data_IF_167608630006
#
_entry.id   IF_167608630006
#
_cell.length_a   1.000
_cell.length_b   1.000
_cell.length_c   1.000
_cell.angle_alpha   90.00
_cell.angle_beta   90.00
_cell.angle_gamma   90.00
#
_symmetry.space_group_name_H-M   'P 1'
#
loop_
_entity.id
_entity.type
_entity.pdbx_description
1 polymer ?
#
# COMPACT_ATOMS: atom_id res chain seq x y z
N UNK A 1 -19.33 -18.50 21.14
CA UNK A 1 -20.09 -19.92 20.60
C UNK A 1 -19.20 -20.42 19.33
N UNK A 2 -18.47 -19.52 18.29
CA UNK A 2 -17.89 -20.73 17.58
C UNK A 2 -16.54 -21.13 17.77
N UNK A 3 -15.95 -20.52 18.95
CA UNK A 3 -14.62 -21.22 19.70
C UNK A 3 -14.93 -22.33 20.14
N UNK A 4 -16.36 -22.25 21.02
CA UNK A 4 -16.58 -23.25 22.03
C UNK A 4 -17.36 -24.45 20.71
N UNK A 5 -18.00 -24.26 19.92
CA UNK A 5 -18.44 -25.36 18.42
C UNK A 5 -16.92 -25.79 18.46
N UNK A 6 -15.50 -25.05 17.82
CA UNK A 6 -14.44 -25.74 17.35
C UNK A 6 -14.16 -26.81 18.33
N UNK A 7 -14.04 -25.72 19.75
CA UNK A 7 -13.05 -27.06 20.74
C UNK A 7 -13.66 -28.64 21.17
N UNK A 8 -15.29 -28.09 20.76
CA UNK A 8 -15.98 -29.82 20.88
C UNK A 8 -16.07 -30.37 19.94
N UNK A 9 -15.44 -29.72 18.61
CA UNK A 9 -15.32 -30.92 17.36
C UNK A 9 -16.79 -30.64 16.51
N UNK A 10 -17.55 -29.72 16.92
CA UNK A 10 -18.82 -30.04 16.64
C UNK A 10 -18.77 -28.79 15.03
N UNK A 11 -18.57 -29.69 14.02
CA UNK A 11 -18.24 -28.71 12.68
C UNK A 11 -19.95 -28.57 11.92
N UNK A 12 -20.72 -29.10 12.39
CA UNK A 12 -22.37 -29.28 11.79
C UNK A 12 -22.88 -28.18 12.25
N UNK A 13 -22.63 -27.64 13.91
CA UNK A 13 -22.91 -26.27 14.33
C UNK A 13 -22.18 -26.09 13.87
N UNK A 14 -21.19 -25.46 13.52
CA UNK A 14 -20.35 -24.51 12.78
C UNK A 14 -20.80 -24.08 11.19
N UNK A 15 -20.92 -25.39 10.65
CA UNK A 15 -21.88 -25.08 9.16
C UNK A 15 -22.99 -24.60 9.19
N UNK A 16 -24.02 -25.09 10.27
CA UNK A 16 -25.54 -24.35 10.39
C UNK A 16 -25.68 -23.12 10.76
N UNK A 17 -24.67 -22.44 11.42
CA UNK A 17 -24.58 -21.27 12.21
C UNK A 17 -24.28 -20.12 11.62
N UNK A 18 -22.41 -20.69 11.05
CA UNK A 18 -21.78 -19.73 10.04
C UNK A 18 -21.96 -19.86 8.57
N UNK A 19 -21.87 -21.19 8.19
CA UNK A 19 -22.35 -21.43 6.40
C UNK A 19 -20.82 -21.94 6.28
N UNK A 20 -20.03 -21.42 6.42
CA UNK A 20 -18.74 -22.18 6.21
C UNK A 20 -17.91 -22.31 6.85
N UNK A 21 -17.12 -23.87 6.95
CA UNK A 21 -16.40 -24.24 8.09
C UNK A 21 -15.10 -23.42 7.73
N UNK A 22 -14.50 -23.28 6.57
CA UNK A 22 -13.10 -22.93 6.21
C UNK A 22 -12.86 -21.90 6.87
N UNK A 23 -13.93 -20.98 6.65
CA UNK A 23 -14.19 -19.55 6.41
C UNK A 23 -13.97 -19.22 8.33
N UNK A 24 -14.77 -20.09 8.97
CA UNK A 24 -14.65 -19.66 10.29
C UNK A 24 -13.79 -19.85 11.22
N UNK A 25 -12.91 -21.56 10.79
CA UNK A 25 -11.42 -21.59 11.07
C UNK A 25 -10.49 -20.36 10.89
N UNK A 26 -10.64 -19.75 9.44
CA UNK A 26 -9.61 -18.86 9.34
C UNK A 26 -9.86 -17.71 10.05
N UNK A 27 -11.28 -17.39 10.23
CA UNK A 27 -11.39 -16.23 11.68
C UNK A 27 -11.09 -16.43 12.64
N UNK A 28 -10.79 -17.37 12.97
CA UNK A 28 -10.23 -18.08 14.31
C UNK A 28 -9.11 -18.70 14.46
N UNK A 29 -8.09 -17.87 13.56
CA UNK A 29 -6.79 -18.81 13.75
C UNK A 29 -6.11 -18.04 14.83
N UNK A 30 -6.13 -16.94 15.35
CA UNK A 30 -5.94 -16.18 16.17
C UNK A 30 -5.91 -16.47 17.55
N UNK A 31 -7.37 -17.47 17.96
CA UNK A 31 -7.26 -17.97 19.52
C UNK A 31 -6.26 -19.12 19.67
N UNK A 32 -5.93 -19.91 18.06
CA UNK A 32 -4.64 -20.91 17.99
C UNK A 32 -3.46 -20.34 19.27
N UNK A 33 -2.78 -19.22 19.18
CA UNK A 33 -2.00 -18.49 19.63
C UNK A 33 -2.07 -18.54 21.08
N UNK A 34 -1.52 -19.49 21.89
CA UNK A 34 -1.45 -19.90 22.88
C UNK A 34 -0.12 -19.49 23.93
N UNK A 35 0.35 -18.87 24.55
CA UNK A 35 1.32 -18.07 25.28
C UNK A 35 1.82 -19.68 26.79
N UNK A 36 2.67 -20.54 26.59
CA UNK A 36 3.04 -21.72 27.61
C UNK A 36 2.78 -21.06 29.03
N UNK A 37 2.86 -21.86 29.79
CA UNK A 37 2.55 -21.55 31.00
C UNK A 37 4.04 -20.87 31.63
N UNK A 38 3.83 -19.50 32.41
CA UNK A 38 4.82 -18.54 32.74
C UNK A 38 5.75 -17.78 31.35
N UNK A 39 5.40 -17.92 30.11
CA UNK A 39 5.50 -16.98 28.89
C UNK A 39 4.40 -15.72 28.54
N UNK A 40 4.53 -14.91 27.97
CA UNK A 40 3.41 -14.09 27.27
C UNK A 40 3.95 -13.75 26.09
N UNK A 41 3.34 -13.70 25.39
CA UNK A 41 3.03 -13.08 23.96
C UNK A 41 2.85 -11.94 23.70
N UNK A 42 4.20 -11.26 23.35
CA UNK A 42 4.19 -9.90 22.80
C UNK A 42 4.12 -9.24 21.18
N UNK A 43 2.82 -9.07 21.11
CA UNK A 43 2.42 -8.76 19.28
C UNK A 43 2.84 -6.71 19.72
N UNK A 44 3.76 -6.66 18.64
CA UNK A 44 3.72 -5.25 18.37
C UNK A 44 3.75 -4.88 16.93
N UNK A 45 3.21 -3.67 16.13
CA UNK A 45 3.10 -3.02 15.34
C UNK A 45 2.92 -1.88 14.89
N UNK A 46 3.75 -1.37 13.49
CA UNK A 46 3.77 0.14 14.01
C UNK A 46 2.66 0.51 13.48
N UNK A 47 2.05 1.81 13.81
CA UNK A 47 1.08 2.63 13.39
C UNK A 47 1.69 3.04 12.03
N UNK A 48 0.69 3.03 11.08
CA UNK A 48 0.84 3.37 10.10
C UNK A 48 2.43 3.52 9.51
N UNK A 49 2.74 2.15 9.44
CA UNK A 49 4.20 2.98 8.71
C UNK A 49 4.29 2.52 7.32
N UNK A 50 3.40 2.40 6.56
CA UNK A 50 3.44 2.57 5.34
C UNK A 50 3.03 4.31 4.85
N UNK A 51 2.37 4.73 5.22
CA UNK A 51 1.87 5.80 5.46
C UNK A 51 3.02 6.98 5.88
N UNK A 52 3.94 6.50 7.18
CA UNK A 52 5.11 7.70 7.22
C UNK A 52 5.98 6.82 6.55
N UNK A 53 6.59 5.74 5.89
CA UNK A 53 7.72 5.73 5.10
C UNK A 53 7.38 6.52 3.84
N UNK A 54 6.27 6.87 3.15
CA UNK A 54 5.88 6.97 1.51
C UNK A 54 5.94 8.71 2.18
N UNK A 55 5.54 9.13 2.91
CA UNK A 55 5.83 10.52 3.36
C UNK A 55 7.08 11.24 3.48
N UNK A 56 7.88 10.35 4.17
CA UNK A 56 9.67 10.57 4.48
C UNK A 56 9.82 10.24 2.89
N UNK A 57 9.61 9.47 2.33
CA UNK A 57 10.44 9.10 1.08
C UNK A 57 10.14 10.01 0.27
N UNK A 58 8.81 10.84 0.00
CA UNK A 58 8.83 12.32 -0.59
C UNK A 58 8.92 12.96 0.00
N UNK A 59 9.30 13.66 1.03
CA UNK A 59 9.47 14.56 1.76
C UNK A 59 7.96 15.18 1.87
N UNK A 60 7.04 14.88 2.07
CA UNK A 60 5.44 15.66 2.37
C UNK A 60 5.79 16.09 3.80
N UNK A 61 6.38 17.13 4.06
CA UNK A 61 6.26 18.36 5.48
C UNK A 61 5.03 18.15 5.82
N UNK A 62 3.44 18.72 5.26
CA UNK A 62 2.61 18.43 6.34
C UNK A 62 2.27 17.00 7.02
N UNK A 63 2.65 15.87 6.34
CA UNK A 63 2.45 14.74 6.43
C UNK A 63 3.41 14.09 7.92
N UNK A 64 5.05 14.61 7.72
CA UNK A 64 5.47 14.38 8.25
C UNK A 64 5.21 15.18 9.72
N UNK A 65 5.20 16.64 10.45
CA UNK A 65 4.80 17.09 11.28
C UNK A 65 3.66 15.93 11.88
N UNK A 66 2.28 15.86 10.88
CA UNK A 66 1.20 15.29 11.44
C UNK A 66 2.15 13.49 12.51
N UNK A 67 3.11 13.40 11.98
CA UNK A 67 3.14 11.97 12.76
C UNK A 67 4.15 12.55 13.47
N UNK A 68 4.93 13.58 13.75
CA UNK A 68 5.95 14.26 14.80
C UNK A 68 5.06 14.66 16.01
N UNK A 69 3.37 14.98 15.95
CA UNK A 69 2.80 15.55 17.18
C UNK A 69 2.19 14.64 17.03
N UNK A 70 0.85 14.20 16.74
CA UNK A 70 -0.25 13.62 17.33
C UNK A 70 -0.57 12.61 16.86
N UNK A 71 -0.24 11.70 15.15
CA UNK A 71 -0.41 10.83 14.43
C UNK A 71 -1.49 10.44 13.66
N UNK A 72 -2.42 11.27 13.97
CA UNK A 72 -3.91 10.91 13.41
C UNK A 72 -3.76 11.61 11.80
N UNK A 73 -3.43 10.55 11.00
CA UNK A 73 -3.15 11.02 9.59
C UNK A 73 -4.70 10.97 8.56
N UNK A 74 -5.74 10.05 9.41
CA UNK A 74 -6.66 10.00 8.75
C UNK A 74 -7.50 11.28 8.91
N UNK A 75 -7.70 11.51 10.19
CA UNK A 75 -8.15 12.99 10.24
C UNK A 75 -7.56 14.16 9.61
N UNK A 76 -6.47 13.97 9.84
CA UNK A 76 -5.93 15.36 9.44
C UNK A 76 -5.64 15.02 7.29
N UNK A 77 -5.84 14.02 6.92
CA UNK A 77 -6.08 13.64 5.82
C UNK A 77 -6.87 13.96 5.18
N UNK A 78 -8.44 13.91 5.88
CA UNK A 78 -9.89 14.55 6.33
C UNK A 78 -9.80 15.97 6.26
N UNK A 79 -8.84 16.57 6.85
CA UNK A 79 -9.02 18.23 7.03
C UNK A 79 -8.47 18.54 6.17
N UNK A 80 -7.30 18.64 5.59
CA UNK A 80 -6.82 18.78 4.12
C UNK A 80 -7.32 18.75 3.06
N UNK A 81 -8.27 17.62 2.69
CA UNK A 81 -9.74 17.16 1.99
C UNK A 81 -10.72 18.51 2.14
N UNK A 82 -11.53 17.97 3.08
CA UNK A 82 -12.31 18.75 3.10
C UNK A 82 -12.57 20.40 3.83
N UNK A 83 -11.06 20.90 3.97
CA UNK A 83 -11.17 22.42 4.91
C UNK A 83 -11.80 22.17 6.25
N UNK A 84 -11.62 20.84 6.98
CA UNK A 84 -12.33 21.27 8.06
C UNK A 84 -11.41 20.97 9.14
N UNK A 85 -11.58 22.09 10.42
CA UNK A 85 -10.28 21.94 10.99
C UNK A 85 -10.32 20.50 11.88
N UNK A 86 -9.63 19.85 12.24
CA UNK A 86 -9.12 18.92 12.67
C UNK A 86 -9.82 18.31 13.62
N UNK A 87 -9.87 19.51 14.78
CA UNK A 87 -10.47 19.14 16.41
C UNK A 87 -12.07 18.76 16.17
N UNK A 88 -12.14 19.25 15.19
CA UNK A 88 -13.78 18.90 14.74
C UNK A 88 -14.25 17.16 14.35
N UNK A 89 -13.02 17.00 13.67
CA UNK A 89 -13.15 15.37 13.41
C UNK A 89 -12.51 14.63 14.50
N UNK A 90 -13.71 14.21 15.42
CA UNK A 90 -13.48 13.40 16.39
C UNK A 90 -14.67 12.65 16.73
N UNK A 91 -14.39 11.49 17.51
CA UNK A 91 -15.73 11.22 18.09
C UNK A 91 -16.55 11.92 19.25
N UNK A 92 -17.96 11.75 18.69
CA UNK A 92 -19.09 12.87 19.27
C UNK A 92 -19.60 14.05 18.37
N UNK A 93 -18.63 14.34 17.36
CA UNK A 93 -18.96 15.33 16.63
C UNK A 93 -19.35 14.71 15.14
N UNK A 94 -20.58 15.66 14.34
CA UNK A 94 -21.00 15.25 12.95
C UNK A 94 -20.07 14.87 11.96
N UNK A 95 -18.73 15.75 12.33
CA UNK A 95 -17.87 15.87 11.31
C UNK A 95 -17.04 14.61 11.32
N UNK A 96 -16.83 14.07 12.47
CA UNK A 96 -16.32 12.73 12.52
C UNK A 96 -16.81 11.26 11.33
N UNK A 97 -17.49 11.79 11.13
CA UNK A 97 -17.70 10.29 9.58
C UNK A 97 -16.60 11.21 8.78
N UNK A 98 -15.93 12.56 8.57
CA UNK A 98 -15.06 12.48 7.73
C UNK A 98 -13.68 11.78 7.68
N UNK A 99 -13.29 11.69 8.53
CA UNK A 99 -12.22 10.39 9.27
C UNK A 99 -12.11 8.93 8.27
N UNK A 100 -13.17 8.26 7.75
CA UNK A 100 -13.64 7.35 7.67
C UNK A 100 -13.49 7.67 6.09
N UNK A 101 -14.02 9.16 5.43
CA UNK A 101 -13.18 9.21 4.00
C UNK A 101 -11.83 9.41 4.07
N UNK A 102 -10.89 10.06 4.86
CA UNK A 102 -9.56 9.91 4.69
C UNK A 102 -9.05 8.94 5.16
N UNK A 103 -9.74 7.76 5.98
CA UNK A 103 -9.02 6.52 6.01
C UNK A 103 -9.29 5.87 4.54
N UNK A 104 -10.15 6.04 4.01
CA UNK A 104 -10.00 5.63 2.26
C UNK A 104 -9.63 5.92 1.73
N UNK A 105 -9.22 7.57 1.33
CA UNK A 105 -8.24 8.21 0.83
C UNK A 105 -6.88 7.41 1.03
N UNK A 106 -6.30 7.41 2.07
CA UNK A 106 -5.15 7.23 2.42
C UNK A 106 -4.58 5.69 2.49
N UNK A 107 -5.18 4.73 2.04
CA UNK A 107 -5.16 3.55 1.93
C UNK A 107 -5.20 3.00 0.59
N UNK A 108 -6.39 4.15 -0.50
CA UNK A 108 -6.41 3.50 -1.91
C UNK A 108 -5.94 4.60 -2.32
N UNK A 109 -5.31 5.72 -2.21
CA UNK A 109 -4.93 6.99 -3.39
C UNK A 109 -3.00 6.90 -3.13
N UNK A 110 -2.83 6.57 -2.05
CA UNK A 110 -0.99 6.77 -1.34
C UNK A 110 -0.38 6.19 -2.96
N UNK A 111 -0.50 5.04 -3.69
CA UNK A 111 0.20 4.70 -4.89
C UNK A 111 -0.56 4.30 -6.10
N UNK A 112 -0.67 6.19 -6.77
CA UNK A 112 -1.34 6.27 -7.38
C UNK A 112 -2.83 5.57 -7.65
N UNK A 113 -3.76 5.02 -6.74
CA UNK A 113 -4.74 4.92 -7.12
C UNK A 113 -5.72 6.25 -7.46
N UNK A 114 -6.78 5.55 -8.47
CA UNK A 114 -8.04 6.62 -8.81
C UNK A 114 -9.58 5.79 -8.00
N UNK A 115 -10.30 6.49 -8.57
CA UNK A 115 -11.84 6.18 -8.51
C UNK A 115 -12.01 4.63 -8.13
N UNK A 116 -11.36 4.17 -8.77
CA UNK A 116 -11.98 2.36 -9.36
C UNK A 116 -10.80 1.85 -7.44
N UNK A 117 -10.05 2.61 -7.39
CA UNK A 117 -9.18 2.11 -6.14
C UNK A 117 -10.28 2.71 -4.88
N UNK A 118 -10.85 3.32 -4.94
CA UNK A 118 -11.49 3.75 -3.80
C UNK A 118 -12.81 3.23 -3.46
N UNK A 119 -13.67 2.63 -4.70
CA UNK A 119 -14.30 1.43 -5.19
C UNK A 119 -14.04 0.32 -4.17
N UNK A 120 -12.94 -0.34 -4.80
CA UNK A 120 -12.41 -1.34 -4.58
C UNK A 120 -11.89 -1.46 -2.83
N UNK A 121 -11.74 -0.55 -2.13
CA UNK A 121 -11.80 -0.20 -0.76
C UNK A 121 -13.08 0.15 0.20
N UNK A 122 -14.30 0.06 -0.50
CA UNK A 122 -15.12 0.07 0.11
C UNK A 122 -15.99 1.33 0.01
N UNK A 123 -15.69 2.49 -0.88
CA UNK A 123 -16.00 3.97 -0.84
C UNK A 123 -17.32 4.05 -0.57
N UNK A 124 -18.08 2.87 -1.86
CA UNK A 124 -19.58 3.05 -1.86
C UNK A 124 -20.54 2.20 -0.68
N UNK A 125 -19.94 1.59 -0.51
CA UNK A 125 -20.53 0.53 1.41
C UNK A 125 -19.95 1.96 2.33
N UNK A 126 -19.19 2.68 2.48
CA UNK A 126 -19.20 3.40 3.13
C UNK A 126 -19.97 4.84 3.36
N UNK A 127 -21.22 5.02 2.47
CA UNK A 127 -22.01 5.88 1.52
C UNK A 127 -21.25 7.48 1.54
N UNK A 128 -19.92 7.32 0.39
CA UNK A 128 -19.80 8.28 -0.48
C UNK A 128 -20.34 7.77 -1.71
N UNK A 129 -21.03 9.15 -2.55
CA UNK A 129 -21.54 8.98 -3.78
C UNK A 129 -20.40 9.05 -4.73
N UNK A 130 -20.62 8.00 -5.71
CA UNK A 130 -19.77 7.36 -6.95
C UNK A 130 -19.01 8.74 -7.53
N UNK A 131 -19.91 10.03 -7.60
CA UNK A 131 -20.05 11.05 -7.86
C UNK A 131 -18.81 11.81 -7.57
N UNK A 132 -18.44 11.57 -6.20
CA UNK A 132 -17.45 12.62 -5.25
C UNK A 132 -16.15 12.00 -5.44
N UNK A 133 -16.34 10.84 -5.81
CA UNK A 133 -14.73 10.19 -5.94
C UNK A 133 -13.75 10.48 -6.58
N UNK A 134 -14.38 11.30 -8.21
CA UNK A 134 -13.01 12.26 -8.50
C UNK A 134 -12.42 13.14 -7.97
N UNK A 135 -13.73 14.19 -7.50
CA UNK A 135 -13.32 15.25 -6.31
C UNK A 135 -12.35 14.81 -5.16
N UNK A 136 -12.79 13.78 -4.19
CA UNK A 136 -11.54 13.47 -3.24
C UNK A 136 -10.56 12.69 -3.98
N UNK A 137 -9.87 12.38 -5.25
CA UNK A 137 -8.83 11.84 -5.57
C UNK A 137 -8.11 12.87 -5.94
N UNK A 138 -8.59 14.45 -7.02
CA UNK A 138 -8.24 15.29 -6.79
C UNK A 138 -7.75 16.11 -5.76
N UNK A 139 -8.46 16.26 -4.61
CA UNK A 139 -7.88 17.23 -3.24
C UNK A 139 -6.93 16.49 -2.73
N UNK A 140 -7.05 15.02 -2.77
CA UNK A 140 -6.05 14.56 -2.40
C UNK A 140 -5.09 14.26 -2.93
N UNK A 141 -4.85 14.19 -4.06
CA UNK A 141 -3.75 14.58 -4.87
C UNK A 141 -2.89 15.92 -4.45
N UNK A 142 -3.55 16.86 -4.82
CA UNK A 142 -3.34 18.31 -4.77
C UNK A 142 -3.24 18.57 -3.16
N UNK A 143 -3.05 17.33 -2.43
CA UNK A 143 -2.54 17.92 -0.64
C UNK A 143 -1.43 17.28 -0.76
N UNK A 144 -1.41 16.26 -1.35
CA UNK A 144 0.02 15.30 -1.49
C UNK A 144 1.15 15.20 -2.95
N UNK A 145 1.22 16.82 -3.35
CA UNK A 145 2.27 16.96 -4.17
C UNK A 145 2.87 16.09 -4.62
N UNK A 146 4.11 16.47 -2.80
CA UNK A 146 5.06 15.86 -3.20
C UNK A 146 5.40 14.19 -3.51
N UNK A 147 4.26 13.21 -3.02
CA UNK A 147 4.24 11.74 -3.20
C UNK A 147 4.04 11.63 -4.43
N UNK A 148 2.57 12.63 -5.26
CA UNK A 148 2.13 12.63 -6.46
C UNK A 148 3.40 12.27 -7.43
N UNK A 149 4.46 13.76 -6.98
CA UNK A 149 5.75 14.11 -7.95
C UNK A 149 6.80 12.87 -7.81
N UNK A 150 6.74 11.70 -6.84
CA UNK A 150 7.48 10.67 -6.64
C UNK A 150 6.91 9.76 -7.44
N UNK A 151 5.70 9.26 -7.44
CA UNK A 151 5.33 8.68 -8.34
C UNK A 151 5.89 8.39 -9.79
N UNK A 152 5.60 10.08 -10.34
CA UNK A 152 5.85 9.95 -11.70
C UNK A 152 6.99 10.19 -11.96
N UNK A 153 8.16 10.70 -11.03
CA UNK A 153 9.97 10.77 -11.50
C UNK A 153 10.17 9.11 -11.06
N UNK A 154 9.67 8.19 -10.28
CA UNK A 154 9.68 6.93 -10.31
C UNK A 154 9.38 5.99 -11.74
N UNK A 155 8.39 6.18 -12.30
CA UNK A 155 8.12 6.22 -13.94
C UNK A 155 9.07 6.40 -14.45
N UNK A 156 9.49 7.91 -14.50
CA UNK A 156 10.21 8.34 -15.65
C UNK A 156 11.36 7.60 -15.79
N UNK A 157 12.31 7.64 -14.56
CA UNK A 157 13.11 6.99 -14.10
C UNK A 157 13.56 5.83 -14.67
N UNK A 158 12.39 4.81 -14.13
CA UNK A 158 12.67 2.90 -14.43
C UNK A 158 12.13 3.40 -16.20
N UNK A 159 11.56 3.91 -16.81
CA UNK A 159 11.53 4.17 -18.23
C UNK A 159 12.96 4.40 -18.81
N UNK A 160 13.49 5.43 -18.46
CA UNK A 160 14.89 6.02 -18.72
C UNK A 160 15.89 4.81 -18.87
N UNK A 161 16.27 4.46 -17.40
CA UNK A 161 17.03 3.35 -17.18
C UNK A 161 16.80 1.94 -17.89
N UNK A 162 15.65 1.96 -18.39
CA UNK A 162 15.06 0.64 -19.49
C UNK A 162 15.08 1.09 -20.34
N UNK A 163 15.35 2.09 -21.07
CA UNK A 163 15.50 2.67 -22.41
C UNK A 163 17.16 2.57 -22.94
N UNK A 164 17.65 3.46 -22.12
CA UNK A 164 19.13 4.24 -22.16
C UNK A 164 19.95 3.28 -21.40
N UNK A 165 19.65 2.70 -20.71
CA UNK A 165 20.74 2.12 -19.36
C UNK A 165 20.91 3.22 -17.94
N UNK A 166 21.87 2.27 -17.43
CA UNK A 166 22.68 3.68 -16.68
C UNK A 166 21.92 3.76 -14.96
N UNK A 167 22.17 4.51 -14.45
CA UNK A 167 21.45 4.98 -13.12
C UNK A 167 20.80 6.23 -12.29
N UNK A 168 19.97 5.99 -11.74
CA UNK A 168 19.23 7.24 -11.49
C UNK A 168 19.28 7.38 -9.96
N UNK A 169 19.18 8.64 -9.18
CA UNK A 169 18.46 8.56 -7.97
C UNK A 169 17.77 9.39 -7.21
N UNK A 170 16.58 8.93 -6.92
CA UNK A 170 15.23 9.70 -6.37
C UNK A 170 15.30 9.27 -4.84
N UNK A 171 15.87 10.35 -3.89
CA UNK A 171 15.14 10.85 -2.40
C UNK A 171 16.07 9.80 -1.84
N UNK A 172 16.93 9.24 -2.13
CA UNK A 172 17.73 7.74 -1.31
C UNK A 172 17.51 6.52 -2.22
N UNK A 173 16.61 6.24 -3.10
CA UNK A 173 16.26 5.14 -3.63
C UNK A 173 17.24 5.60 -5.14
N UNK A 174 18.08 4.25 -5.76
CA UNK A 174 18.86 4.18 -6.99
C UNK A 174 18.37 2.54 -7.50
N UNK A 175 18.11 3.67 -9.06
CA UNK A 175 17.23 2.81 -9.84
C UNK A 175 18.66 2.51 -10.76
N UNK A 176 18.77 1.04 -10.99
CA UNK A 176 19.77 1.04 -12.43
C UNK A 176 19.61 -0.48 -13.40
N UNK A 177 19.78 -0.36 -14.18
CA UNK A 177 19.72 -1.36 -14.78
C UNK A 177 20.95 -2.58 -15.33
N UNK A 178 20.82 -3.73 -14.61
CA UNK A 178 22.15 -4.44 -14.49
C UNK A 178 22.27 -5.77 -15.17
N UNK A 179 23.11 -6.07 -16.14
CA UNK A 179 22.85 -6.84 -16.80
C UNK A 179 24.28 -8.37 -16.38
N UNK A 180 24.02 -9.62 -15.87
CA UNK A 180 24.94 -10.29 -15.23
C UNK A 180 24.56 -11.23 -16.31
N UNK A 181 26.48 -10.78 -17.16
CA UNK A 181 26.77 -11.93 -18.22
C UNK A 181 26.87 -13.27 -18.06
N UNK A 182 27.51 -13.67 -16.96
CA UNK A 182 27.41 -15.31 -16.33
C UNK A 182 26.05 -16.34 -16.20
N UNK A 183 24.77 -15.41 -15.85
CA UNK A 183 23.86 -15.80 -15.82
C UNK A 183 22.55 -15.65 -17.21
N UNK A 184 23.47 -14.50 -17.60
CA UNK A 184 22.30 -13.66 -18.64
C UNK A 184 20.84 -13.13 -18.68
N UNK A 185 21.14 -12.92 -17.18
CA UNK A 185 19.77 -12.38 -16.93
C UNK A 185 20.06 -10.69 -16.92
N UNK A 186 18.94 -10.26 -17.00
CA UNK A 186 19.20 -8.37 -17.10
C UNK A 186 17.97 -8.09 -16.65
N UNK A 187 18.35 -6.97 -15.59
CA UNK A 187 17.77 -6.76 -14.56
C UNK A 187 17.54 -5.44 -14.03
N UNK A 188 15.95 -4.93 -14.21
CA UNK A 188 16.16 -3.76 -12.92
C UNK A 188 16.03 -3.64 -11.78
N UNK A 189 16.82 -2.88 -11.37
CA UNK A 189 16.86 -3.24 -9.34
C UNK A 189 16.64 -1.70 -9.26
N UNK A 190 16.20 -1.25 -7.88
CA UNK A 190 15.83 -0.64 -6.97
C UNK A 190 16.73 -0.81 -6.02
N UNK A 191 17.70 0.22 -5.43
CA UNK A 191 18.83 -0.14 -4.26
C UNK A 191 17.32 0.53 -3.12
N UNK A 192 17.32 0.42 -1.87
CA UNK A 192 16.98 0.74 -0.97
C UNK A 192 18.01 1.62 -0.21
N UNK A 193 17.43 2.48 1.24
CA UNK A 193 18.57 3.48 1.63
C UNK A 193 18.99 1.89 2.88
N UNK A 194 18.94 1.05 2.80
CA UNK A 194 19.22 0.15 3.58
C UNK A 194 20.54 -0.64 3.04
N UNK A 195 20.79 -0.68 1.52
CA UNK A 195 21.52 -1.13 0.32
C UNK A 195 20.87 -2.18 0.13
N UNK A 196 19.79 -2.89 0.13
CA UNK A 196 19.31 -3.80 0.02
C UNK A 196 18.35 -3.47 -1.32
N UNK A 197 18.49 -4.12 -2.25
CA UNK A 197 17.58 -4.03 -3.36
C UNK A 197 16.49 -5.21 -3.92
N UNK A 198 15.55 -4.29 -4.72
CA UNK A 198 14.38 -4.79 -5.41
C UNK A 198 14.80 -5.45 -6.98
N UNK A 199 14.39 -6.65 -7.28
CA UNK A 199 14.84 -6.87 -8.86
C UNK A 199 13.54 -7.03 -9.70
N UNK A 200 13.73 -6.29 -10.59
CA UNK A 200 12.79 -6.77 -11.89
C UNK A 200 13.15 -7.34 -13.10
N UNK A 201 13.34 -8.73 -13.25
CA UNK A 201 14.04 -9.64 -14.25
C UNK A 201 13.24 -8.95 -15.34
N UNK A 202 14.06 -9.18 -16.41
CA UNK A 202 13.92 -8.87 -17.86
C UNK A 202 12.96 -7.48 -18.24
N UNK A 203 12.94 -6.56 -17.48
CA UNK A 203 12.54 -5.40 -17.57
C UNK A 203 12.35 -5.03 -19.26
N UNK A 204 11.23 -4.28 -19.47
CA UNK A 204 10.50 -3.82 -20.89
C UNK A 204 9.37 -2.78 -21.01
N UNK A 205 9.61 -2.23 -22.39
CA UNK A 205 8.35 -1.14 -21.75
C UNK A 205 7.97 -1.70 -23.18
N UNK A 206 6.51 -1.39 -23.30
CA UNK A 206 5.59 -2.09 -23.85
C UNK A 206 3.96 -0.96 -23.99
N UNK A 207 3.32 -1.10 -24.44
CA UNK A 207 1.67 -0.10 -24.43
C UNK A 207 0.63 -0.77 -23.89
N UNK A 208 0.33 0.27 -22.56
CA UNK A 208 -0.62 0.02 -21.60
C UNK A 208 -2.16 -0.23 -22.43
N UNK A 209 -3.39 -0.72 -21.98
CA UNK A 209 -4.40 -0.54 -22.79
C UNK A 209 -5.08 0.49 -23.32
N UNK A 210 -4.32 1.61 -23.34
CA UNK A 210 -4.73 2.97 -23.50
C UNK A 210 -3.59 3.71 -24.70
N UNK A 211 -2.90 3.02 -24.82
CA UNK A 211 -1.60 3.37 -26.17
C UNK A 211 -1.04 4.08 -25.42
N UNK A 212 -0.55 4.00 -23.74
CA UNK A 212 0.21 4.62 -23.15
C UNK A 212 1.91 3.99 -23.04
N UNK A 213 3.03 4.18 -22.87
CA UNK A 213 4.23 3.35 -22.42
C UNK A 213 3.72 2.85 -21.17
N UNK A 214 3.87 1.59 -21.02
CA UNK A 214 4.01 0.62 -19.70
C UNK A 214 4.80 0.28 -19.95
N UNK A 215 5.64 0.25 -18.06
CA UNK A 215 7.12 -0.38 -17.73
C UNK A 215 6.18 -2.07 -17.70
N UNK A 216 7.02 -3.19 -18.01
CA UNK A 216 6.91 -4.80 -17.43
C UNK A 216 7.82 -5.47 -17.18
N UNK A 217 8.01 -5.98 -16.74
CA UNK A 217 9.00 -7.60 -16.09
C UNK A 217 8.55 -8.45 -16.26
N UNK A 218 8.93 -10.03 -15.89
CA UNK A 218 9.15 -11.09 -15.47
C UNK A 218 8.80 -10.80 -13.95
N UNK A 219 7.59 -11.73 -13.56
CA UNK A 219 7.27 -11.82 -12.27
C UNK A 219 6.86 -13.04 -12.19
N UNK A 220 6.13 -13.48 -10.50
CA UNK A 220 5.30 -14.34 -10.49
C UNK A 220 3.90 -13.47 -9.68
N UNK A 221 2.77 -14.07 -10.60
CA UNK A 221 1.32 -13.46 -10.60
C UNK A 221 0.70 -13.99 -9.36
N UNK A 222 0.29 -13.19 -8.72
CA UNK A 222 -0.38 -13.43 -7.17
C UNK A 222 -1.22 -14.37 -7.36
N UNK A 223 -1.98 -13.79 -8.16
CA UNK A 223 -3.16 -14.63 -8.28
C UNK A 223 -3.45 -15.92 -9.12
N UNK A 224 -2.60 -16.11 -9.85
CA UNK A 224 -2.60 -17.04 -11.09
C UNK A 224 -1.84 -18.21 -10.10
N UNK A 225 -0.23 -18.03 -9.68
CA UNK A 225 1.16 -18.36 -8.94
C UNK A 225 1.41 -18.94 -10.17
N UNK A 226 1.77 -18.37 -11.70
CA UNK A 226 2.52 -18.09 -13.02
C UNK A 226 3.40 -17.08 -12.94
N UNK A 227 4.61 -17.75 -13.56
CA UNK A 227 5.63 -16.79 -13.48
C UNK A 227 5.12 -16.52 -14.91
N UNK A 228 5.05 -15.19 -15.33
CA UNK A 228 4.83 -14.16 -16.48
C UNK A 228 4.74 -12.75 -16.36
N UNK A 229 5.04 -12.02 -17.42
CA UNK A 229 5.03 -10.96 -17.76
C UNK A 229 3.78 -10.01 -16.93
N UNK A 230 4.51 -8.76 -16.39
CA UNK A 230 3.23 -8.46 -15.14
C UNK A 230 3.82 -6.39 -15.64
N UNK A 231 2.54 -6.10 -15.75
CA UNK A 231 2.70 -4.45 -16.37
C UNK A 231 2.66 -4.03 -14.43
N UNK A 232 3.62 -2.51 -14.58
CA UNK A 232 3.87 -1.99 -13.51
C UNK A 232 4.26 -0.75 -14.24
N UNK A 233 3.58 0.28 -12.64
CA UNK A 233 3.85 2.22 -12.96
C UNK A 233 4.46 2.75 -12.13
N UNK A 234 4.42 3.60 -11.77
CA UNK A 234 5.30 4.14 -10.72
C UNK A 234 5.19 4.34 -9.40
N UNK A 235 3.60 4.18 -9.39
CA UNK A 235 3.00 4.27 -7.95
C UNK A 235 3.11 3.04 -7.31
N UNK A 236 3.23 2.02 -8.68
CA UNK A 236 3.32 0.53 -8.10
C UNK A 236 5.15 0.24 -7.82
N UNK A 237 5.95 0.70 -8.17
CA UNK A 237 7.60 0.37 -7.75
C UNK A 237 7.08 1.43 -6.10
N UNK A 238 7.07 2.76 -6.06
CA UNK A 238 6.88 3.35 -5.12
C UNK A 238 6.13 2.73 -3.69
N UNK A 239 4.84 2.11 -4.05
CA UNK A 239 4.48 0.81 -3.40
C UNK A 239 5.74 -0.20 -2.69
N UNK A 240 6.06 -0.88 -3.66
CA UNK A 240 7.19 -1.77 -3.56
C UNK A 240 8.51 -1.46 -2.55
N UNK A 241 8.94 -0.36 -2.76
CA UNK A 241 9.87 0.63 -2.33
C UNK A 241 9.49 0.63 -0.79
N UNK A 242 8.16 1.22 -0.64
CA UNK A 242 7.95 1.85 0.67
C UNK A 242 7.35 0.29 1.28
N UNK A 243 7.32 -0.57 0.97
CA UNK A 243 6.57 -1.61 2.29
C UNK A 243 8.25 -2.43 2.38
N UNK A 244 9.00 -2.83 1.10
CA UNK A 244 10.60 -3.10 1.55
C UNK A 244 11.18 -2.18 2.86
N UNK A 245 11.12 -0.80 2.36
CA UNK A 245 11.98 -0.29 3.52
C UNK A 245 10.75 -0.21 4.77
N UNK A 246 9.48 -0.35 4.96
CA UNK A 246 8.65 -0.48 5.92
C UNK A 246 9.36 -1.83 6.85
N UNK A 247 9.52 -3.20 6.22
CA UNK A 247 10.39 -4.62 6.86
C UNK A 247 11.51 -3.92 7.09
N UNK A 248 12.24 -3.21 6.39
CA UNK A 248 14.01 -2.80 7.09
C UNK A 248 13.85 -2.52 8.44
N UNK A 249 12.55 -1.26 8.31
CA UNK A 249 12.42 -1.04 9.79
C UNK A 249 11.86 -1.79 11.02
N UNK A 250 11.16 -2.89 10.69
CA UNK A 250 11.18 -4.04 11.66
C UNK A 250 12.01 -4.93 12.10
N UNK A 251 13.29 -5.23 10.84
CA UNK A 251 14.30 -6.06 11.35
C UNK A 251 15.51 -5.11 11.77
#
# INVERSE_FOLDING_TARGET
LARDLVQKHNLDGLRCIYGSVPDSLSQLIRTAFVAPEGHVLIDADFSAIEARVISWLAGEQWRLEVFRTHGKIYEASASQMFGVPIDLIKKGNPEYALRQKGKVAELALGYQGSTGALINMGALDMGIPEEDLPDIVSRWREANKRIRDLWYAMDNAAVQVITQGGSIGINGLIITREFDYNQGTDCMTITLPSGRKLYYVSPGIGENQWGNPSISYMGMDQKTKRWKRIETYGGKLVENCVQAIARDCLC
#
